data_IF_887367356611
#
_entry.id   IF_887367356611
#
_cell.length_a   1.000
_cell.length_b   1.000
_cell.length_c   1.000
_cell.angle_alpha   90.00
_cell.angle_beta   90.00
_cell.angle_gamma   90.00
#
_symmetry.space_group_name_H-M   'P 1'
#
loop_
_entity.id
_entity.type
_entity.pdbx_description
1 polymer ?
#
# COMPACT_ATOMS: atom_id res chain seq x y z
N UNK A 1 -40.51 -18.80 -0.89
CA UNK A 1 -40.84 -17.67 -1.54
C UNK A 1 -40.06 -16.54 -0.81
N UNK A 2 -38.20 -16.51 -1.27
CA UNK A 2 -37.42 -15.68 -0.78
C UNK A 2 -37.62 -14.31 -0.94
N UNK A 3 -37.46 -13.50 0.12
CA UNK A 3 -37.76 -12.35 -0.01
C UNK A 3 -36.24 -11.36 -0.88
N UNK A 4 -36.28 -11.16 -1.66
CA UNK A 4 -35.00 -10.58 -2.41
C UNK A 4 -34.47 -9.42 -1.76
N UNK A 5 -34.13 -8.92 -0.64
CA UNK A 5 -33.95 -7.81 0.11
C UNK A 5 -32.56 -7.83 -0.74
N UNK A 6 -32.42 -7.04 -1.22
CA UNK A 6 -30.91 -6.29 -1.20
C UNK A 6 -30.72 -5.78 -0.44
N UNK A 7 -29.23 -6.05 0.17
CA UNK A 7 -28.73 -5.43 1.45
C UNK A 7 -28.79 -4.37 1.34
N UNK A 8 -29.27 -3.31 2.02
CA UNK A 8 -28.48 -1.77 1.77
C UNK A 8 -27.17 -1.57 2.31
N UNK A 9 -26.84 -1.05 1.46
CA UNK A 9 -25.06 -0.82 2.25
C UNK A 9 -24.92 0.21 2.59
N UNK A 10 -25.85 1.33 2.33
CA UNK A 10 -25.96 3.10 2.83
C UNK A 10 -25.48 3.10 4.24
N UNK A 11 -25.83 2.75 5.20
CA UNK A 11 -25.24 2.32 7.18
C UNK A 11 -23.35 2.52 6.59
N UNK A 12 -23.02 1.25 6.35
CA UNK A 12 -21.65 0.98 5.89
C UNK A 12 -20.97 1.92 5.33
N UNK A 13 -21.76 2.41 3.91
CA UNK A 13 -20.37 3.20 3.29
C UNK A 13 -20.46 4.56 4.48
N UNK A 14 -21.86 5.19 5.00
CA UNK A 14 -21.92 6.26 6.02
C UNK A 14 -20.87 5.82 6.95
N UNK A 15 -20.76 5.12 7.92
CA UNK A 15 -19.95 5.06 8.96
C UNK A 15 -18.44 4.84 8.75
N UNK A 16 -18.21 4.21 7.35
CA UNK A 16 -16.91 4.25 6.98
C UNK A 16 -16.20 5.88 6.41
N UNK A 17 -17.18 6.35 5.82
CA UNK A 17 -16.97 7.52 5.50
C UNK A 17 -17.08 8.85 6.55
N UNK A 18 -17.89 8.69 8.28
CA UNK A 18 -17.66 9.12 8.76
C UNK A 18 -15.76 9.15 9.58
N UNK A 19 -15.82 7.79 9.99
CA UNK A 19 -14.57 7.55 10.43
C UNK A 19 -13.15 7.68 9.80
N UNK A 20 -13.69 8.06 8.40
CA UNK A 20 -12.49 8.34 7.76
C UNK A 20 -12.36 10.27 7.52
N UNK A 21 -13.04 10.86 7.67
CA UNK A 21 -13.42 12.23 8.04
C UNK A 21 -12.94 12.39 9.06
N UNK A 22 -13.10 11.65 10.16
CA UNK A 22 -12.77 11.90 11.81
C UNK A 22 -11.83 11.73 12.04
N UNK A 23 -11.05 10.71 11.26
CA UNK A 23 -9.40 10.75 11.25
C UNK A 23 -8.85 11.57 10.53
N UNK A 24 -9.17 12.25 9.39
CA UNK A 24 -8.77 13.48 8.91
C UNK A 24 -8.33 14.39 9.93
N UNK A 25 -10.14 14.93 10.49
CA UNK A 25 -9.96 16.25 10.92
C UNK A 25 -9.13 15.79 12.12
N UNK A 26 -8.98 14.35 13.35
CA UNK A 26 -7.38 14.28 13.99
C UNK A 26 -6.43 14.70 13.79
N UNK A 27 -6.08 14.36 12.31
CA UNK A 27 -4.60 14.20 11.92
C UNK A 27 -4.33 15.57 11.58
N UNK A 28 -4.99 16.85 11.06
CA UNK A 28 -4.94 18.07 10.54
C UNK A 28 -5.09 19.03 11.96
N UNK A 29 -5.67 18.95 13.19
CA UNK A 29 -5.91 18.53 14.23
C UNK A 29 -4.67 18.72 15.21
N UNK A 30 -4.50 17.67 15.28
CA UNK A 30 -3.05 16.77 15.88
C UNK A 30 -1.39 17.00 15.52
N UNK A 31 -1.58 17.06 14.02
CA UNK A 31 -0.18 17.49 13.62
C UNK A 31 -0.23 18.52 12.88
N UNK A 32 0.83 19.48 13.31
CA UNK A 32 1.50 20.64 13.25
C UNK A 32 2.34 20.43 12.21
N UNK A 33 2.39 20.22 11.00
CA UNK A 33 3.80 19.74 10.25
C UNK A 33 4.52 20.81 10.33
N UNK A 34 4.23 21.84 10.40
CA UNK A 34 5.70 22.74 9.90
C UNK A 34 6.09 22.99 11.71
N UNK A 35 5.52 22.60 12.11
CA UNK A 35 6.18 23.01 13.97
C UNK A 35 7.47 21.59 14.07
N UNK A 36 6.35 20.41 13.28
CA UNK A 36 6.94 18.93 13.46
C UNK A 36 8.44 18.92 12.46
N UNK A 37 8.15 19.55 11.08
CA UNK A 37 9.22 19.74 10.30
C UNK A 37 10.53 20.30 10.91
N UNK A 38 9.95 21.74 11.65
CA UNK A 38 11.35 22.59 12.32
C UNK A 38 12.20 21.65 13.24
N UNK A 39 11.16 21.01 13.84
CA UNK A 39 11.90 19.94 14.97
C UNK A 39 12.72 19.06 14.67
N UNK A 40 12.30 18.61 13.65
CA UNK A 40 13.11 17.59 13.06
C UNK A 40 14.15 17.99 12.50
N UNK A 41 14.32 19.23 11.47
CA UNK A 41 15.50 19.44 11.07
C UNK A 41 16.12 20.46 12.12
N UNK A 42 15.55 20.33 13.22
CA UNK A 42 16.66 20.96 14.44
C UNK A 42 17.42 20.08 14.85
N UNK A 43 16.67 18.94 15.18
CA UNK A 43 17.16 17.28 16.03
C UNK A 43 18.42 17.03 15.04
N UNK A 44 18.25 16.74 13.59
CA UNK A 44 19.07 15.77 12.60
C UNK A 44 19.26 16.71 11.70
N UNK A 45 20.03 17.69 11.47
CA UNK A 45 20.75 18.95 10.98
C UNK A 45 21.50 18.51 9.55
N UNK A 46 22.21 16.66 9.39
CA UNK A 46 23.12 16.21 8.66
C UNK A 46 22.11 15.35 7.85
N UNK A 47 20.72 14.92 7.74
CA UNK A 47 20.45 14.33 6.85
C UNK A 47 19.86 15.07 5.74
N UNK A 48 19.96 14.69 4.40
CA UNK A 48 19.89 15.17 3.41
C UNK A 48 18.22 15.78 3.16
N UNK A 49 17.62 14.38 3.60
CA UNK A 49 15.94 14.58 3.35
C UNK A 49 15.34 15.89 4.48
N UNK A 50 16.32 16.31 5.03
CA UNK A 50 15.41 17.47 6.55
C UNK A 50 16.14 18.46 5.41
N UNK A 51 16.99 18.54 5.04
CA UNK A 51 17.68 20.10 4.37
C UNK A 51 16.69 19.88 2.99
N UNK A 52 16.30 19.01 2.09
CA UNK A 52 15.21 19.33 1.08
C UNK A 52 14.27 19.57 1.56
N UNK A 53 13.49 19.33 2.86
CA UNK A 53 11.77 19.69 3.33
C UNK A 53 12.27 21.27 3.51
N UNK A 54 13.53 21.58 4.04
CA UNK A 54 13.47 22.86 4.41
C UNK A 54 13.46 23.87 3.61
N UNK A 55 14.38 23.46 2.69
CA UNK A 55 14.97 24.68 1.39
C UNK A 55 13.67 24.69 0.49
N UNK A 56 13.13 23.58 0.45
CA UNK A 56 11.61 23.69 -0.76
C UNK A 56 10.76 24.68 -0.10
N UNK A 57 10.42 25.10 1.42
CA UNK A 57 9.72 26.19 1.72
C UNK A 57 9.30 27.35 1.51
N UNK A 58 11.46 27.67 1.07
CA UNK A 58 11.97 28.92 0.58
C UNK A 58 11.71 29.21 -0.86
N UNK A 59 11.85 28.31 -1.90
CA UNK A 59 12.09 28.31 -2.83
C UNK A 59 10.63 27.70 -4.00
N UNK A 60 9.67 28.17 -3.69
CA UNK A 60 8.35 27.59 -4.30
C UNK A 60 8.37 28.15 -5.48
N UNK A 61 9.28 28.77 -6.15
CA UNK A 61 9.22 29.41 -7.76
C UNK A 61 10.35 29.15 -8.50
N UNK A 62 11.19 28.69 -8.10
CA UNK A 62 12.52 27.81 -8.76
C UNK A 62 12.30 26.60 -9.98
N UNK A 63 12.27 26.59 -10.94
CA UNK A 63 12.25 25.64 -11.83
C UNK A 63 12.93 24.87 -11.56
N UNK A 64 12.61 23.37 -11.32
CA UNK A 64 13.56 22.62 -11.28
C UNK A 64 14.73 21.85 -11.98
N UNK A 65 15.60 21.66 -12.01
CA UNK A 65 16.89 20.99 -13.02
C UNK A 65 16.47 20.20 -13.98
N UNK A 66 16.23 19.81 -15.11
CA UNK A 66 16.37 19.11 -16.05
C UNK A 66 16.31 17.56 -15.33
N UNK A 67 17.08 17.37 -15.14
CA UNK A 67 17.81 16.19 -14.27
C UNK A 67 16.75 15.41 -12.80
N UNK A 68 16.40 16.58 -12.40
CA UNK A 68 15.89 16.33 -11.26
C UNK A 68 14.38 16.34 -11.50
N UNK A 69 13.65 17.10 -12.49
CA UNK A 69 12.30 16.73 -13.59
C UNK A 69 12.27 15.42 -14.04
N UNK A 70 13.10 14.72 -14.80
CA UNK A 70 13.38 13.54 -15.40
C UNK A 70 13.19 12.24 -14.34
N UNK A 71 14.01 12.45 -13.30
CA UNK A 71 13.96 11.61 -12.10
C UNK A 71 12.68 11.30 -11.76
N UNK A 72 12.31 12.63 -11.17
CA UNK A 72 11.15 12.80 -10.47
C UNK A 72 9.59 12.42 -11.25
N UNK A 73 9.88 12.58 -12.84
CA UNK A 73 8.61 11.71 -13.95
C UNK A 73 8.63 10.13 -13.41
N UNK A 74 9.76 9.78 -13.80
CA UNK A 74 10.29 8.12 -13.60
C UNK A 74 9.69 7.71 -12.46
N UNK A 75 9.70 8.37 -11.03
CA UNK A 75 9.57 7.77 -10.21
C UNK A 75 7.85 7.65 -10.14
N UNK A 76 7.43 8.95 -10.42
CA UNK A 76 5.52 8.95 -10.66
C UNK A 76 5.21 8.21 -11.08
N UNK A 77 5.70 7.63 -12.30
CA UNK A 77 5.51 6.79 -13.28
C UNK A 77 5.70 5.84 -12.69
N UNK A 78 6.52 5.22 -12.10
CA UNK A 78 6.59 3.83 -11.50
C UNK A 78 5.35 3.69 -10.35
N UNK A 79 5.07 4.53 -9.64
CA UNK A 79 4.07 4.73 -8.30
C UNK A 79 3.29 4.24 -9.02
N UNK A 80 2.89 5.22 -10.11
CA UNK A 80 1.09 5.09 -10.92
C UNK A 80 0.75 3.75 -11.56
N UNK A 81 2.10 3.30 -12.23
CA UNK A 81 1.97 1.59 -12.92
C UNK A 81 1.85 0.37 -11.34
N UNK A 82 2.43 1.08 -10.57
CA UNK A 82 2.49 0.27 -9.33
C UNK A 82 0.59 0.44 -8.97
N UNK A 83 0.41 1.16 -8.95
CA UNK A 83 -0.67 1.65 -7.91
C UNK A 83 -2.24 0.88 -9.18
N UNK A 84 -1.67 1.12 -10.36
CA UNK A 84 -2.72 0.60 -11.28
C UNK A 84 -2.99 -0.97 -11.19
N UNK A 85 -1.77 -1.64 -11.70
CA UNK A 85 -1.68 -3.22 -11.51
C UNK A 85 -2.02 -3.59 -10.46
N UNK A 86 -2.04 -2.86 -9.29
CA UNK A 86 -2.69 -3.41 -8.12
C UNK A 86 -3.98 -3.05 -7.74
N UNK A 87 -4.35 -2.37 -8.11
CA UNK A 87 -5.81 -2.14 -8.78
C UNK A 87 -6.09 -2.94 -9.29
N UNK A 88 -5.75 -3.02 -10.50
CA UNK A 88 -6.26 -4.31 -11.82
C UNK A 88 -6.92 -5.24 -11.56
N UNK A 89 -5.32 -5.93 -10.55
CA UNK A 89 -5.65 -7.53 -9.76
C UNK A 89 -6.29 -7.01 -8.70
N UNK A 90 -6.41 -6.63 -8.17
CA UNK A 90 -7.81 -6.59 -6.38
C UNK A 90 -9.34 -6.44 -7.18
N UNK A 91 -9.54 -5.56 -8.30
CA UNK A 91 -10.64 -5.35 -8.74
C UNK A 91 -11.28 -6.67 -9.45
N UNK A 92 -10.31 -7.45 -10.23
CA UNK A 92 -10.44 -8.54 -11.34
C UNK A 92 -10.73 -9.71 -10.24
N UNK A 93 -10.31 -9.84 -8.96
CA UNK A 93 -9.70 -11.13 -8.07
C UNK A 93 -11.10 -11.14 -7.55
N UNK A 94 -12.16 -10.96 -6.98
CA UNK A 94 -13.44 -11.28 -6.58
C UNK A 94 -14.40 -12.20 -8.16
N UNK A 95 -14.40 -11.72 -9.12
CA UNK A 95 -14.81 -12.17 -10.19
C UNK A 95 -13.85 -13.67 -10.48
N UNK A 96 -12.75 -13.53 -10.57
CA UNK A 96 -12.14 -14.65 -10.78
C UNK A 96 -11.86 -15.90 -9.48
N UNK A 97 -12.35 -15.47 -8.92
CA UNK A 97 -12.19 -16.07 -7.33
C UNK A 97 -13.69 -17.49 -7.49
N UNK A 98 -14.82 -16.42 -7.73
CA UNK A 98 -16.09 -16.69 -7.97
C UNK A 98 -15.95 -17.93 -9.36
N UNK A 99 -15.51 -17.28 -10.23
CA UNK A 99 -15.40 -18.32 -11.93
C UNK A 99 -14.14 -19.88 -11.26
N UNK A 100 -13.15 -19.27 -11.64
CA UNK A 100 -12.70 -20.33 -10.99
C UNK A 100 -12.20 -21.01 -9.93
N UNK A 101 -12.09 -20.52 -8.78
CA UNK A 101 -11.76 -21.26 -7.23
C UNK A 101 -13.37 -21.74 -6.62
N UNK A 102 -14.32 -21.34 -7.14
CA UNK A 102 -15.50 -21.27 -6.82
C UNK A 102 -16.40 -21.04 -5.52
N UNK A 103 -15.45 -19.59 -5.15
CA UNK A 103 -15.64 -19.20 -4.23
C UNK A 103 -17.19 -18.09 -4.16
N UNK A 104 -18.00 -18.71 -3.73
CA UNK A 104 -19.47 -18.00 -3.60
C UNK A 104 -19.38 -17.55 -2.22
N UNK A 105 -20.07 -15.89 -2.19
CA UNK A 105 -20.87 -15.41 -0.38
C UNK A 105 -19.27 -14.83 -0.10
N UNK A 106 -18.79 -14.10 -1.41
CA UNK A 106 -17.69 -12.95 -0.39
C UNK A 106 -16.06 -13.70 0.13
N UNK A 107 -16.34 -14.85 -0.32
CA UNK A 107 -15.21 -16.18 0.20
C UNK A 107 -14.06 -15.67 0.03
N UNK A 108 -13.53 -14.68 -1.45
CA UNK A 108 -12.42 -14.23 -1.49
C UNK A 108 -11.89 -12.92 -0.67
N UNK A 109 -13.13 -12.63 0.42
CA UNK A 109 -12.20 -11.81 1.25
C UNK A 109 -11.20 -12.60 2.19
N UNK A 110 -11.70 -13.39 2.57
CA UNK A 110 -10.80 -14.66 3.36
C UNK A 110 -9.25 -14.29 3.23
N UNK A 111 -8.94 -14.36 1.65
CA UNK A 111 -7.41 -14.51 0.84
C UNK A 111 -7.01 -12.71 1.27
N UNK A 112 -7.92 -12.10 1.24
CA UNK A 112 -7.46 -10.73 1.05
C UNK A 112 -7.08 -10.52 2.72
N UNK A 113 -7.60 -10.93 3.45
CA UNK A 113 -7.70 -10.64 4.47
C UNK A 113 -6.02 -11.13 5.37
N UNK A 114 -6.11 -12.51 4.65
CA UNK A 114 -4.79 -13.03 4.99
C UNK A 114 -3.70 -12.31 4.81
N UNK A 115 -3.78 -11.89 3.27
CA UNK A 115 -2.28 -10.85 2.96
C UNK A 115 -2.99 -9.46 3.84
N UNK A 116 -3.33 -9.01 4.37
CA UNK A 116 -3.51 -7.43 4.95
C UNK A 116 -2.90 -7.77 6.42
N UNK A 117 -3.54 -8.92 7.35
CA UNK A 117 -2.75 -9.77 8.16
C UNK A 117 -1.29 -9.85 8.08
N UNK A 118 -1.04 -10.61 7.18
CA UNK A 118 0.48 -10.46 6.54
C UNK A 118 1.31 -9.34 6.50
N UNK A 119 0.80 -8.22 5.97
CA UNK A 119 1.69 -7.10 5.53
C UNK A 119 1.62 -6.65 6.97
N UNK A 120 0.26 -6.15 8.14
CA UNK A 120 0.51 -5.43 9.25
C UNK A 120 1.61 -6.17 10.40
N UNK A 121 1.66 -7.50 10.32
CA UNK A 121 2.58 -8.18 11.19
C UNK A 121 4.02 -7.78 11.05
N UNK A 122 4.55 -7.88 9.11
CA UNK A 122 5.48 -7.47 8.78
C UNK A 122 6.14 -5.91 8.57
N UNK A 123 5.26 -4.80 8.92
CA UNK A 123 5.82 -3.34 8.81
C UNK A 123 6.66 -3.40 9.29
N UNK A 124 6.83 -3.78 11.08
CA UNK A 124 8.11 -3.19 12.26
C UNK A 124 9.39 -4.19 11.40
N UNK A 125 8.73 -5.62 11.20
CA UNK A 125 10.84 -6.60 10.97
C UNK A 125 11.25 -5.49 10.01
N UNK A 126 10.16 -5.65 8.88
CA UNK A 126 10.77 -5.24 7.24
C UNK A 126 11.09 -3.55 7.20
N UNK A 127 10.62 -2.82 8.30
CA UNK A 127 11.00 -1.32 8.60
C UNK A 127 12.52 -1.82 9.29
N UNK A 128 12.86 -2.56 9.79
CA UNK A 128 14.39 -2.64 10.60
C UNK A 128 15.19 -3.26 9.58
N UNK A 129 14.97 -4.27 8.54
CA UNK A 129 15.12 -4.91 7.35
C UNK A 129 15.94 -4.06 6.42
N UNK A 130 14.82 -3.16 6.23
CA UNK A 130 15.01 -1.94 4.81
C UNK A 130 16.20 -0.91 5.38
N UNK A 131 16.39 -0.39 6.63
CA UNK A 131 17.08 0.45 7.47
C UNK A 131 18.91 -0.57 7.38
N UNK A 132 18.57 -1.98 7.51
CA UNK A 132 19.96 -2.63 7.14
C UNK A 132 20.46 -2.89 6.00
N UNK A 133 19.40 -3.52 4.78
CA UNK A 133 19.61 -3.68 3.26
C UNK A 133 20.21 -2.77 2.47
N UNK A 134 18.52 -1.13 2.70
CA UNK A 134 18.76 -0.49 1.72
C UNK A 134 17.45 -0.39 1.27
N UNK A 135 16.70 0.74 0.97
CA UNK A 135 15.26 1.27 0.81
C UNK A 135 15.01 -0.30 -0.76
N UNK A 136 16.30 0.31 -1.55
CA UNK A 136 15.98 -0.13 -3.08
C UNK A 136 16.04 -1.41 -3.10
N UNK A 137 16.87 -2.52 -2.49
CA UNK A 137 16.78 -3.66 -2.30
C UNK A 137 15.48 -4.39 -1.78
N UNK A 138 15.18 -3.52 -0.76
CA UNK A 138 13.67 -4.23 0.01
C UNK A 138 12.34 -4.09 -0.87
N UNK A 139 13.14 -3.01 -1.46
CA UNK A 139 11.44 -3.10 -2.62
C UNK A 139 11.33 -3.39 -3.68
N UNK A 140 13.26 -4.16 -4.34
CA UNK A 140 12.92 -5.27 -5.17
C UNK A 140 12.52 -6.51 -4.69
N UNK A 141 13.24 -6.85 -3.30
CA UNK A 141 12.42 -8.07 -3.02
C UNK A 141 11.29 -8.10 -2.88
N UNK A 142 10.24 -7.13 -2.45
CA UNK A 142 9.22 -7.04 -2.40
C UNK A 142 8.04 -7.49 -3.60
N UNK A 143 8.88 -6.87 -4.56
CA UNK A 143 8.49 -6.75 -5.56
C UNK A 143 8.64 -8.90 -6.64
N UNK A 144 9.78 -9.21 -6.33
CA UNK A 144 9.77 -10.45 -6.93
C UNK A 144 9.05 -11.35 -5.82
N UNK A 145 8.78 -10.68 -4.57
CA UNK A 145 7.71 -11.63 -3.94
C UNK A 145 6.69 -11.63 -3.99
N UNK A 146 6.02 -10.47 -4.37
CA UNK A 146 4.41 -10.73 -4.94
C UNK A 146 4.49 -11.27 -6.57
N UNK A 147 5.51 -10.68 -7.45
CA UNK A 147 5.18 -11.21 -8.28
C UNK A 147 5.08 -12.75 -8.38
N UNK A 148 6.10 -13.34 -7.88
CA UNK A 148 6.34 -15.11 -7.36
C UNK A 148 5.28 -15.84 -7.01
N UNK A 149 4.71 -14.90 -6.20
CA UNK A 149 3.05 -15.43 -5.35
C UNK A 149 2.09 -15.28 -6.31
N UNK A 150 1.99 -14.29 -6.96
CA UNK A 150 0.65 -13.92 -8.08
C UNK A 150 0.96 -15.31 -9.03
N UNK A 151 1.67 -15.36 -9.83
CA UNK A 151 2.73 -16.01 -11.19
C UNK A 151 2.17 -17.69 -10.19
N UNK A 152 2.27 -18.09 -9.42
CA UNK A 152 2.21 -19.35 -8.19
C UNK A 152 0.70 -19.64 -8.46
N UNK A 153 -0.07 -18.71 -7.56
CA UNK A 153 -1.70 -18.55 -7.23
C UNK A 153 -2.06 -18.70 -8.81
N UNK A 154 -1.62 -18.12 -10.05
CA UNK A 154 -1.89 -18.41 -11.41
C UNK A 154 -2.39 -20.32 -11.76
N UNK A 155 -2.03 -21.25 -10.81
CA UNK A 155 -1.50 -22.43 -11.57
C UNK A 155 -2.75 -23.61 -10.92
N UNK A 156 -3.67 -22.79 -9.78
CA UNK A 156 -4.70 -23.49 -9.09
C UNK A 156 -6.04 -22.87 -10.10
N UNK A 157 -6.45 -24.29 -10.28
CA UNK A 157 -7.93 -24.06 -11.17
C UNK A 157 -9.23 -24.17 -9.92
N UNK A 158 -9.10 -24.81 -8.60
CA UNK A 158 -9.24 -24.86 -7.62
C UNK A 158 -8.65 -24.39 -6.21
N UNK A 159 -9.69 -23.67 -5.33
CA UNK A 159 -9.48 -23.15 -3.83
C UNK A 159 -8.84 -24.28 -3.24
N UNK A 160 -7.52 -23.95 -3.04
CA UNK A 160 -7.04 -24.54 -1.84
C UNK A 160 -6.14 -23.88 -0.73
N UNK A 161 -5.96 -24.67 0.39
CA UNK A 161 -5.82 -23.72 1.46
C UNK A 161 -3.99 -23.17 1.39
N UNK A 162 -3.23 -23.68 0.46
CA UNK A 162 -1.81 -23.33 -0.01
C UNK A 162 -1.81 -21.59 -0.52
N UNK A 163 -3.42 -21.72 -0.87
CA UNK A 163 -3.61 -20.20 -1.52
C UNK A 163 -3.18 -19.29 -0.84
N UNK A 164 -3.82 -19.60 0.83
CA UNK A 164 -3.54 -18.38 1.48
C UNK A 164 -1.82 -17.88 1.69
N UNK A 165 -0.95 -19.16 1.77
CA UNK A 165 0.48 -18.80 1.64
C UNK A 165 1.09 -18.22 1.03
N UNK A 166 0.65 -18.15 -0.45
CA UNK A 166 0.98 -17.14 -1.31
C UNK A 166 0.14 -15.81 -1.16
N UNK A 167 -0.66 -15.20 -0.45
CA UNK A 167 -1.55 -14.27 -0.12
C UNK A 167 -0.97 -13.55 1.22
N UNK A 168 -0.52 -14.32 1.94
CA UNK A 168 0.61 -13.90 3.27
C UNK A 168 1.95 -13.66 2.54
N UNK A 169 2.41 -14.00 1.53
CA UNK A 169 3.72 -13.86 1.33
C UNK A 169 3.48 -12.40 -0.07
N UNK A 170 2.03 -12.32 -0.27
CA UNK A 170 1.74 -11.16 -1.45
C UNK A 170 2.01 -10.08 -0.12
N UNK A 171 0.76 -10.05 1.06
CA UNK A 171 1.28 -9.27 2.07
C UNK A 171 2.64 -8.66 2.95
N UNK A 172 3.44 -9.62 2.90
CA UNK A 172 4.85 -9.69 3.02
C UNK A 172 5.30 -8.72 1.91
N UNK A 173 5.33 -8.74 0.61
CA UNK A 173 5.69 -8.47 -0.31
C UNK A 173 4.98 -6.51 -0.33
N UNK A 174 4.43 -6.62 -0.40
CA UNK A 174 2.97 -4.86 -0.03
C UNK A 174 4.04 -4.36 1.30
N UNK A 175 3.98 -4.81 2.38
CA UNK A 175 4.68 -4.11 3.40
C UNK A 175 6.24 -3.86 3.01
N UNK A 176 6.81 -4.92 2.48
CA UNK A 176 8.38 -4.69 1.93
C UNK A 176 8.54 -3.49 1.00
N UNK A 177 7.51 -3.38 -0.07
CA UNK A 177 7.71 -1.87 -0.59
C UNK A 177 7.00 -0.75 0.25
N UNK A 178 5.91 -0.73 0.68
CA UNK A 178 4.97 0.51 1.38
C UNK A 178 5.83 0.95 2.84
N UNK A 179 6.70 0.39 3.44
CA UNK A 179 7.70 0.78 4.52
C UNK A 179 8.85 1.55 4.14
N UNK A 180 9.67 1.85 2.63
CA UNK A 180 10.32 2.83 2.35
C UNK A 180 9.34 3.97 1.41
#
# INVERSE_FOLDING_TARGET
VGSDSKPDYFPLFLSIGLLMVAAVVVLVLTIREKKLAMQIAAEYPDEPETKAEASKQSEAKTKLPADVRHSLTFILLSIFFWFAAYNAVTTAFSRYTQKVWGLEGGGFANCLMVATVAAILSYIPLGALAAKVGRKKSIFLGLCLMLVSYFAANFFNAYHGIINVFFALIGVGWAAISVN
#
